data_IF_505662518792
#
_entry.id   IF_505662518792
#
_cell.length_a   1.000
_cell.length_b   1.000
_cell.length_c   1.000
_cell.angle_alpha   90.00
_cell.angle_beta   90.00
_cell.angle_gamma   90.00
#
_symmetry.space_group_name_H-M   'P 1'
#
loop_
_entity.id
_entity.type
_entity.pdbx_description
1 polymer ?
#
# COMPACT_ATOMS: atom_id res chain seq x y z
N UNK A 1 0.38 -1.14 14.83
CA UNK A 1 -0.27 -1.67 13.62
C UNK A 1 0.20 -2.86 13.22
N UNK A 2 -0.08 -4.16 13.52
CA UNK A 2 0.12 -5.21 13.39
C UNK A 2 -0.55 -5.71 12.14
N UNK A 3 0.04 -7.25 11.20
CA UNK A 3 -1.06 -7.28 10.05
C UNK A 3 -2.39 -7.88 10.51
N UNK A 4 -2.29 -8.33 12.30
CA UNK A 4 -3.62 -8.35 12.88
C UNK A 4 -4.38 -7.58 12.43
N UNK A 5 -4.44 -6.63 13.31
CA UNK A 5 -4.71 -5.35 13.45
C UNK A 5 -5.49 -4.69 12.24
N UNK A 6 -4.73 -4.93 10.99
CA UNK A 6 -5.28 -4.79 9.87
C UNK A 6 -6.20 -5.47 9.36
N UNK A 7 -5.99 -6.71 9.29
CA UNK A 7 -7.39 -8.19 9.03
C UNK A 7 -8.57 -7.37 10.20
N UNK A 8 -8.39 -7.08 11.14
CA UNK A 8 -9.25 -7.38 12.04
C UNK A 8 -10.08 -5.39 11.55
N UNK A 9 -9.47 -4.92 11.10
CA UNK A 9 -9.96 -3.53 10.74
C UNK A 9 -10.84 -3.68 9.05
N UNK A 10 -10.32 -4.60 8.44
CA UNK A 10 -10.47 -4.91 6.76
C UNK A 10 -11.83 -5.53 7.33
N UNK A 11 -12.29 -6.66 8.18
CA UNK A 11 -13.12 -7.58 8.29
C UNK A 11 -14.31 -6.33 9.17
N UNK A 12 -13.94 -5.53 10.10
CA UNK A 12 -15.03 -4.77 10.22
C UNK A 12 -15.16 -3.62 9.75
N UNK A 13 -14.71 -3.19 8.38
CA UNK A 13 -15.78 -2.40 7.31
C UNK A 13 -16.58 -3.26 6.42
N UNK A 14 -16.98 -4.54 6.47
CA UNK A 14 -18.27 -5.04 6.45
C UNK A 14 -17.85 -5.51 4.33
N UNK A 15 -16.59 -5.44 4.34
CA UNK A 15 -16.21 -5.91 2.77
C UNK A 15 -16.13 -7.44 3.12
N UNK A 16 -16.88 -7.98 2.79
CA UNK A 16 -17.01 -9.63 1.81
C UNK A 16 -16.54 -9.35 1.21
N UNK A 17 -15.02 -9.06 0.76
CA UNK A 17 -14.93 -9.16 -0.85
C UNK A 17 -12.99 -9.51 -0.01
N UNK A 18 -12.96 -10.34 -0.75
CA UNK A 18 -11.60 -10.78 -0.68
C UNK A 18 -10.21 -9.45 -0.90
N UNK A 19 -9.16 -9.48 -0.37
CA UNK A 19 -8.28 -8.72 -0.29
C UNK A 19 -7.74 -8.94 -1.89
N UNK A 20 -7.40 -8.00 -2.39
CA UNK A 20 -6.21 -8.10 -3.43
C UNK A 20 -5.55 -9.12 -3.32
N UNK A 21 -4.93 -9.92 -4.28
CA UNK A 21 -3.71 -10.85 -3.85
C UNK A 21 -2.37 -9.84 -3.29
N UNK A 22 -2.48 -8.97 -3.60
CA UNK A 22 -0.96 -8.29 -4.14
C UNK A 22 -1.04 -7.62 -2.44
N UNK A 23 -1.73 -8.01 -1.65
CA UNK A 23 -1.54 -7.18 -0.14
C UNK A 23 -0.80 -8.66 0.49
N UNK A 24 -0.98 -9.95 -0.10
CA UNK A 24 -0.13 -11.20 0.62
C UNK A 24 1.17 -11.22 0.19
N UNK A 25 1.20 -10.86 -0.97
CA UNK A 25 2.89 -10.26 -1.56
C UNK A 25 3.97 -9.67 -0.98
N UNK A 26 3.21 -8.77 -0.52
CA UNK A 26 4.03 -7.63 0.43
C UNK A 26 4.14 -8.08 1.44
N UNK A 27 5.39 -8.20 1.67
CA UNK A 27 6.31 -8.44 3.59
C UNK A 27 6.09 -7.23 4.48
N UNK A 28 5.74 -7.09 5.43
CA UNK A 28 5.67 -5.72 6.09
C UNK A 28 6.95 -5.07 6.29
N UNK A 29 7.93 -6.04 6.36
CA UNK A 29 9.52 -5.42 6.37
C UNK A 29 10.32 -5.26 5.00
N UNK A 30 9.55 -5.45 4.38
CA UNK A 30 10.10 -5.61 3.22
C UNK A 30 10.72 -4.18 2.77
N UNK A 31 11.54 -4.09 1.91
CA UNK A 31 12.20 -2.59 1.54
C UNK A 31 11.75 -2.15 0.07
N UNK A 32 10.70 -1.74 -0.87
CA UNK A 32 10.62 -1.63 -1.95
C UNK A 32 10.97 -0.44 -3.03
N UNK A 33 11.23 -0.57 -4.42
CA UNK A 33 11.50 0.62 -4.81
C UNK A 33 9.81 1.04 -5.57
N UNK A 34 10.14 1.85 -6.13
CA UNK A 34 8.75 2.54 -7.01
C UNK A 34 8.46 1.22 -8.15
N UNK A 35 9.76 0.98 -8.57
CA UNK A 35 9.57 0.13 -9.45
C UNK A 35 8.43 -1.11 -9.27
N UNK A 36 8.99 -2.02 -7.96
CA UNK A 36 8.55 -3.23 -7.42
C UNK A 36 7.30 -2.94 -7.17
N UNK A 37 7.06 -1.81 -6.54
CA UNK A 37 5.03 -1.39 -6.48
C UNK A 37 4.48 -1.27 -7.42
N UNK A 38 4.89 -0.74 -8.61
CA UNK A 38 4.21 -0.44 -9.91
C UNK A 38 3.74 -2.22 -10.54
N UNK A 39 4.90 -3.13 -10.43
CA UNK A 39 4.67 -4.54 -10.44
C UNK A 39 3.33 -4.89 -9.97
N UNK A 40 3.74 -4.83 -8.17
CA UNK A 40 2.78 -5.66 -7.32
C UNK A 40 1.68 -4.96 -7.32
N UNK A 41 1.38 -3.27 -7.97
CA UNK A 41 -0.18 -2.96 -7.64
C UNK A 41 -0.79 -2.77 -8.90
N UNK A 42 0.01 -3.25 -9.94
CA UNK A 42 -0.33 -3.32 -11.58
C UNK A 42 -0.61 -1.66 -12.04
N UNK A 43 0.62 -0.44 -11.34
CA UNK A 43 0.19 0.50 -11.73
C UNK A 43 1.31 1.18 -12.69
N UNK A 44 1.65 2.16 -13.29
CA UNK A 44 2.81 2.88 -13.88
C UNK A 44 3.72 3.11 -12.72
N UNK A 45 5.08 3.29 -12.93
CA UNK A 45 5.94 4.03 -11.80
C UNK A 45 5.90 4.98 -11.57
N UNK A 46 5.60 6.13 -12.24
CA UNK A 46 5.13 7.56 -12.45
C UNK A 46 3.97 7.62 -11.21
N UNK A 47 3.52 6.76 -11.34
CA UNK A 47 2.25 7.54 -10.78
C UNK A 47 2.35 6.91 -9.13
N UNK A 48 3.65 5.72 -8.72
CA UNK A 48 3.91 5.45 -7.72
C UNK A 48 5.00 6.88 -6.71
N UNK A 49 5.94 7.09 -7.86
CA UNK A 49 6.76 8.43 -7.70
C UNK A 49 5.40 10.07 -7.28
N UNK A 50 4.32 9.77 -8.27
CA UNK A 50 3.40 11.11 -8.10
C UNK A 50 3.14 10.71 -6.10
N UNK A 51 2.48 9.47 -5.61
CA UNK A 51 2.32 9.14 -4.66
C UNK A 51 3.40 10.09 -3.36
N UNK A 52 4.70 9.30 -3.85
CA UNK A 52 5.59 10.24 -2.93
C UNK A 52 5.63 11.55 -3.30
N UNK A 53 6.10 12.02 -4.04
CA UNK A 53 5.90 13.69 -3.88
C UNK A 53 5.15 14.32 -3.99
N UNK A 54 3.62 13.80 -3.90
CA UNK A 54 2.47 14.34 -2.99
C UNK A 54 2.39 14.02 -1.62
N UNK A 55 3.09 13.77 -0.72
CA UNK A 55 3.17 13.05 0.42
C UNK A 55 2.32 12.19 0.90
N UNK A 56 1.91 11.59 0.20
CA UNK A 56 0.83 10.71 0.44
C UNK A 56 1.20 8.79 0.40
N UNK A 57 2.38 9.09 0.22
CA UNK A 57 3.50 7.72 0.12
C UNK A 57 4.44 7.94 1.03
N UNK A 58 4.62 7.38 2.49
CA UNK A 58 5.88 7.90 2.64
C UNK A 58 6.50 7.29 2.14
N UNK A 59 7.95 7.68 1.76
CA UNK A 59 9.25 7.30 1.33
C UNK A 59 10.51 7.77 2.06
N UNK A 60 11.79 6.44 2.21
CA UNK A 60 12.98 7.01 2.68
C UNK A 60 13.98 6.80 1.51
N UNK A 61 14.42 8.11 1.81
CA UNK A 61 16.06 8.19 0.58
C UNK A 61 15.53 9.32 -0.19
N UNK A 62 16.17 10.53 -0.50
CA UNK A 62 16.63 11.56 -1.03
C UNK A 62 16.88 11.45 -2.80
N UNK A 63 17.23 10.17 -2.97
CA UNK A 63 18.26 9.81 -4.17
C UNK A 63 17.21 8.78 -5.01
N UNK A 64 17.17 7.57 -3.70
CA UNK A 64 16.59 6.35 -4.78
C UNK A 64 15.52 6.15 -3.39
N UNK A 65 14.04 6.41 -3.63
CA UNK A 65 12.92 5.83 -2.96
C UNK A 65 12.92 4.86 -2.27
N UNK A 66 12.35 4.45 -1.33
CA UNK A 66 12.43 3.01 -0.83
C UNK A 66 11.37 3.45 0.14
N UNK A 67 10.22 2.26 0.11
CA UNK A 67 9.34 2.36 0.79
C UNK A 67 9.00 0.86 1.79
N UNK A 68 8.58 1.04 3.24
CA UNK A 68 8.52 0.37 3.88
C UNK A 68 7.24 -0.34 3.60
N UNK A 69 7.07 -2.06 3.38
CA UNK A 69 5.81 -2.63 2.82
C UNK A 69 4.72 -2.11 4.11
N UNK A 70 4.75 -2.69 4.81
CA UNK A 70 3.51 -1.32 5.80
C UNK A 70 3.40 -0.30 5.71
N UNK A 71 4.23 0.45 5.28
CA UNK A 71 3.51 1.83 5.00
C UNK A 71 3.02 1.96 3.75
N UNK A 72 3.33 0.98 2.50
CA UNK A 72 2.47 0.86 0.99
C UNK A 72 1.38 0.14 1.67
N UNK A 73 0.91 -0.50 2.62
CA UNK A 73 -0.30 -1.54 2.75
C UNK A 73 -1.26 -0.41 3.31
N UNK A 74 -0.71 0.14 4.15
CA UNK A 74 -1.26 1.22 4.78
C UNK A 74 -2.11 2.61 3.77
N UNK A 75 -1.07 3.12 2.99
CA UNK A 75 -1.34 3.79 2.08
C UNK A 75 -2.82 3.07 0.92
N UNK A 76 -2.27 1.87 0.60
CA UNK A 76 -3.20 1.39 -0.56
C UNK A 76 -4.68 1.03 0.01
N UNK A 77 -4.86 0.68 1.05
CA UNK A 77 -6.11 0.88 2.33
C UNK A 77 -6.58 2.29 2.61
N UNK A 78 -6.02 2.81 2.96
CA UNK A 78 -6.94 4.35 2.93
C UNK A 78 -7.00 4.97 1.57
N UNK A 79 -6.80 4.54 0.26
CA UNK A 79 -7.24 4.37 -0.83
C UNK A 79 -8.20 3.69 -1.46
N UNK A 80 -8.21 2.45 -1.18
CA UNK A 80 -9.19 1.56 -1.70
C UNK A 80 -10.28 1.46 -0.61
N UNK A 81 -10.75 2.11 0.89
CA UNK A 81 -11.83 2.18 1.67
C UNK A 81 -12.53 3.74 0.95
N UNK A 82 -11.45 4.74 0.05
CA UNK A 82 -12.58 6.02 -0.28
C UNK A 82 -13.16 5.26 -1.58
N UNK A 83 -12.86 4.10 -2.02
CA UNK A 83 -13.75 3.64 -3.53
C UNK A 83 -14.82 2.39 -2.90
N UNK A 84 -14.99 2.23 -1.86
CA UNK A 84 -16.49 1.75 -0.84
C UNK A 84 -17.26 2.55 -0.84
N UNK A 85 -18.46 1.82 -1.63
CA UNK A 85 -19.60 2.98 -1.04
C UNK A 85 -19.98 3.23 0.22
N UNK A 86 -19.93 4.07 0.74
CA UNK A 86 -20.83 3.75 2.51
C UNK A 86 -21.90 3.52 2.48
#
# INVERSE_FOLDING_TARGET
MTYDEYVKKAKSIGTMGELPEYYHTIDDQQLLTPNEISGIVGVHEETVRRWIRSGKLPAKGFAHYTIIGIELKRFLFQKDKKKLPV
#
